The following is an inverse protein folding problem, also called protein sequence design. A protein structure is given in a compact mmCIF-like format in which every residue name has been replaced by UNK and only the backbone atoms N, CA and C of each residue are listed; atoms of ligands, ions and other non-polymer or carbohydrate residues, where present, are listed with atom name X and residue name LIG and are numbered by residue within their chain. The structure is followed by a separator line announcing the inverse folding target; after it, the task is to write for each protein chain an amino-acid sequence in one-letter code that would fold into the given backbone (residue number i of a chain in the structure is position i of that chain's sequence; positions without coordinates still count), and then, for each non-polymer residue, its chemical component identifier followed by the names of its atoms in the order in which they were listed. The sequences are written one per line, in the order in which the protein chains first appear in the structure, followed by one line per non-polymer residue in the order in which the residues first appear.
data_IF_130438126420
#
_entry.id   IF_130438126420
#
_cell.length_a   1.000
_cell.length_b   1.000
_cell.length_c   1.000
_cell.angle_alpha   90.00
_cell.angle_beta   90.00
_cell.angle_gamma   90.00
#
_symmetry.space_group_name_H-M   'P 1'
#
loop_
_entity.id
_entity.type
_entity.pdbx_description
1 polymer ?
#
# COMPACT_ATOMS: atom_id res chain seq x y z
N UNK A 1 -14.86 10.91 -21.70
CA UNK A 1 -13.93 10.31 -22.38
C UNK A 1 -12.42 10.44 -22.93
N UNK A 2 -11.43 10.83 -22.84
CA UNK A 2 -10.67 11.29 -23.28
C UNK A 2 -9.79 10.06 -24.61
N UNK A 3 -9.54 10.45 -25.85
CA UNK A 3 -10.12 9.65 -26.88
C UNK A 3 -8.78 8.75 -26.95
N UNK A 4 -9.48 6.84 -27.25
CA UNK A 4 -8.29 5.98 -27.42
C UNK A 4 -6.81 6.42 -28.08
N UNK A 5 -6.21 6.34 -27.41
CA UNK A 5 -4.60 6.84 -27.68
C UNK A 5 -4.12 8.05 -26.97
N UNK A 6 -4.66 8.45 -26.01
CA UNK A 6 -4.22 9.33 -25.22
C UNK A 6 -3.14 8.64 -23.93
N UNK A 7 -1.92 9.27 -23.61
CA UNK A 7 -1.08 8.65 -22.46
C UNK A 7 -1.86 8.63 -20.91
N UNK A 8 -1.90 7.41 -20.05
CA UNK A 8 -2.45 7.17 -18.80
C UNK A 8 -1.60 8.57 -18.23
N UNK A 9 -1.66 8.83 -16.73
CA UNK A 9 -0.77 9.29 -15.98
C UNK A 9 -0.24 8.02 -15.24
N UNK A 10 1.36 8.66 -14.97
CA UNK A 10 2.24 7.26 -14.27
C UNK A 10 1.73 6.67 -13.02
N UNK A 11 0.76 7.24 -12.19
CA UNK A 11 0.54 6.95 -10.83
C UNK A 11 0.36 4.86 -10.65
N UNK A 12 -0.17 4.41 -11.81
CA UNK A 12 -0.47 3.07 -11.52
C UNK A 12 1.09 2.45 -11.87
N UNK A 13 2.12 2.77 -12.89
CA UNK A 13 2.89 2.57 -13.03
C UNK A 13 3.90 2.52 -12.11
N UNK A 14 3.98 3.74 -11.01
CA UNK A 14 4.74 3.86 -9.95
C UNK A 14 3.82 3.09 -9.00
N UNK A 15 3.21 2.87 -8.89
CA UNK A 15 2.47 2.01 -7.73
C UNK A 15 3.54 0.46 -7.92
N UNK A 16 3.51 -0.38 -9.61
CA UNK A 16 3.85 -1.20 -9.52
C UNK A 16 5.36 -1.25 -9.48
N UNK A 17 6.20 -0.20 -9.57
CA UNK A 17 7.63 -0.05 -9.06
C UNK A 17 7.30 0.01 -7.64
N UNK A 18 6.41 0.78 -6.53
CA UNK A 18 6.46 0.37 -5.79
C UNK A 18 5.99 -0.88 -4.53
N UNK A 19 5.32 -1.70 -5.54
CA UNK A 19 5.24 -2.79 -5.04
C UNK A 19 6.94 -3.72 -5.51
N UNK A 20 7.42 -4.00 -6.28
CA UNK A 20 8.40 -4.39 -7.06
C UNK A 20 9.87 -4.17 -5.75
N UNK A 21 9.94 -3.09 -5.62
CA UNK A 21 10.54 -2.54 -4.82
C UNK A 21 10.85 -3.39 -3.49
N UNK A 22 9.14 -3.52 -2.80
CA UNK A 22 8.62 -4.20 -1.60
C UNK A 22 9.39 -5.60 -1.78
N UNK A 23 9.27 -6.27 -2.58
CA UNK A 23 9.76 -7.28 -2.93
C UNK A 23 11.30 -7.74 -2.84
N UNK A 24 11.75 -6.61 -3.90
CA UNK A 24 13.18 -6.69 -3.42
C UNK A 24 14.06 -6.43 -2.35
N UNK A 25 13.19 -6.00 -1.35
CA UNK A 25 13.44 -5.75 -0.09
C UNK A 25 13.55 -7.03 0.86
N UNK A 26 12.13 -7.97 0.24
CA UNK A 26 12.02 -9.49 1.11
C UNK A 26 12.31 -10.20 0.83
N UNK A 27 13.13 -9.91 -0.53
CA UNK A 27 13.96 -11.37 -1.36
C UNK A 27 15.34 -11.23 -0.23
N UNK A 28 15.60 -10.23 0.21
CA UNK A 28 17.25 -10.32 0.92
C UNK A 28 16.69 -10.49 2.48
N UNK A 29 15.93 -9.56 3.15
CA UNK A 29 15.37 -9.67 4.88
C UNK A 29 15.21 -11.72 5.16
N UNK A 30 14.13 -11.74 4.18
CA UNK A 30 13.80 -13.21 4.77
C UNK A 30 14.63 -14.37 4.53
N UNK A 31 15.60 -14.20 3.53
CA UNK A 31 16.91 -15.14 3.56
C UNK A 31 17.70 -14.93 4.75
N UNK A 32 17.54 -14.23 5.92
CA UNK A 32 17.97 -13.71 7.30
C UNK A 32 18.94 -12.68 6.66
N UNK A 33 19.12 -11.95 5.68
CA UNK A 33 20.27 -10.72 5.51
C UNK A 33 19.76 -9.66 6.05
N UNK A 34 21.08 -8.58 6.28
CA UNK A 34 20.97 -7.68 6.47
C UNK A 34 19.65 -6.60 5.12
N UNK A 35 19.15 -5.78 5.63
CA UNK A 35 18.40 -4.55 4.23
C UNK A 35 19.45 -4.23 3.73
N UNK A 36 19.19 -3.76 2.22
CA UNK A 36 19.95 -3.50 1.79
C UNK A 36 19.21 -1.72 1.97
N UNK A 37 20.52 -0.86 2.20
CA UNK A 37 20.47 0.63 1.95
C UNK A 37 20.82 1.47 1.18
N UNK A 38 19.83 2.45 0.43
CA UNK A 38 20.05 2.60 -0.43
C UNK A 38 21.34 4.38 -0.25
N UNK A 39 22.26 4.00 -0.03
CA UNK A 39 23.26 4.79 1.03
C UNK A 39 23.08 5.17 1.93
N UNK A 40 22.58 6.47 2.79
CA UNK A 40 22.13 6.78 3.88
C UNK A 40 20.96 6.86 4.23
N UNK A 41 20.42 7.09 2.83
CA UNK A 41 18.67 6.77 3.03
C UNK A 41 17.78 5.58 3.18
N UNK A 42 16.56 5.70 2.60
CA UNK A 42 15.64 4.23 2.90
C UNK A 42 16.14 2.93 2.22
N UNK A 43 15.91 2.07 2.68
CA UNK A 43 15.94 0.42 1.98
C UNK A 43 14.28 0.38 0.65
N UNK A 44 14.70 -0.08 -0.25
CA UNK A 44 13.49 -0.53 -1.21
C UNK A 44 12.03 -0.82 -0.67
N UNK A 45 11.99 -1.39 0.56
CA UNK A 45 10.52 -1.74 1.15
C UNK A 45 10.18 -0.06 1.91
N UNK A 46 11.08 0.04 2.28
CA UNK A 46 10.77 1.75 2.96
C UNK A 46 10.19 3.14 1.71
N UNK A 47 10.99 2.51 0.47
CA UNK A 47 10.48 3.51 -0.13
C UNK A 47 9.42 3.26 -0.93
N UNK A 48 9.61 1.78 -1.03
CA UNK A 48 8.16 1.60 -1.99
C UNK A 48 6.87 1.83 -1.07
N UNK A 49 6.93 1.53 0.12
CA UNK A 49 5.34 2.05 0.73
C UNK A 49 6.10 3.34 1.36
N UNK A 50 6.46 4.22 1.05
CA UNK A 50 6.42 5.72 0.72
C UNK A 50 5.82 6.44 -0.17
N UNK A 51 6.23 5.76 -1.37
CA UNK A 51 5.53 5.89 -2.72
C UNK A 51 3.98 5.65 -2.26
N UNK A 52 3.64 4.02 -1.88
CA UNK A 52 2.28 4.36 -1.74
C UNK A 52 1.71 5.21 -0.92
N UNK A 53 2.08 5.79 0.48
CA UNK A 53 1.45 6.58 1.13
C UNK A 53 1.40 7.96 0.74
N UNK A 54 2.15 8.69 -0.10
CA UNK A 54 2.18 9.63 -1.24
C UNK A 54 1.14 9.65 -2.01
N UNK A 55 1.41 8.64 -3.01
CA UNK A 55 -0.06 8.18 -4.23
C UNK A 55 -1.14 8.55 -3.21
N UNK A 56 -1.31 7.39 -2.46
CA UNK A 56 -2.69 7.66 -1.42
C UNK A 56 -2.94 8.87 -1.23
N UNK A 57 -2.45 9.72 -0.41
CA UNK A 57 -2.89 10.86 0.34
C UNK A 57 -2.78 11.99 -1.06
N UNK A 58 -2.47 11.72 -2.35
CA UNK A 58 -2.91 12.48 -3.34
C UNK A 58 -4.31 11.90 -3.84
N UNK A 59 -4.12 10.96 -4.59
CA UNK A 59 -5.46 10.40 -4.96
C UNK A 59 -6.65 9.67 -4.55
N UNK A 60 -6.48 9.79 -2.60
CA UNK A 60 -7.45 9.46 -1.97
C UNK A 60 -7.78 11.07 -1.35
N UNK A 61 -7.49 11.89 -1.42
CA UNK A 61 -8.34 13.56 -1.32
C UNK A 61 -9.11 13.54 -1.96
N UNK A 62 -8.24 13.44 -3.84
CA UNK A 62 -8.76 14.09 -4.85
C UNK A 62 -10.08 12.95 -5.11
N UNK A 63 -10.42 11.82 -4.66
CA UNK A 63 -11.28 10.63 -4.41
C UNK A 63 -12.20 11.06 -3.54
N UNK A 64 -12.13 12.04 -2.18
CA UNK A 64 -13.10 12.63 -1.09
C UNK A 64 -13.78 13.71 -1.93
N UNK A 65 -12.91 14.74 -2.23
CA UNK A 65 -13.79 15.84 -3.21
C UNK A 65 -14.74 15.83 -4.23
N UNK A 66 -14.45 14.50 -4.55
CA UNK A 66 -15.27 14.19 -5.89
C UNK A 66 -16.64 13.10 -5.65
N UNK A 67 -16.66 12.70 -4.33
CA UNK A 67 -17.75 11.53 -4.43
C UNK A 67 -18.85 12.50 -2.86
N UNK A 68 -20.00 12.37 -2.70
CA UNK A 68 -21.32 13.61 -2.17
C UNK A 68 -21.12 12.87 -0.58
N UNK A 69 -20.52 12.06 -0.39
CA UNK A 69 -19.95 11.73 1.05
C UNK A 69 -19.47 11.18 1.84
N UNK A 70 -18.82 11.08 2.79
CA UNK A 70 -17.88 10.39 3.41
C UNK A 70 -18.48 8.91 3.63
N UNK A 71 -19.45 8.14 3.86
CA UNK A 71 -19.92 6.64 3.20
C UNK A 71 -19.28 5.93 2.12
N UNK A 72 -19.65 7.07 0.89
CA UNK A 72 -19.77 6.71 -0.23
C UNK A 72 -17.99 6.28 -0.81
N UNK A 73 -17.73 7.39 0.13
CA UNK A 73 -15.81 7.30 0.00
C UNK A 73 -15.42 6.05 0.59
N UNK A 74 -16.05 6.26 2.33
CA UNK A 74 -15.46 4.92 2.50
C UNK A 74 -15.70 3.83 2.00
N UNK A 75 -17.11 3.48 1.38
CA UNK A 75 -17.17 1.68 0.65
C UNK A 75 -16.24 1.90 -0.49
N UNK A 76 -16.06 3.03 -1.34
CA UNK A 76 -14.91 2.98 -2.41
C UNK A 76 -13.31 1.87 -1.52
N UNK A 77 -13.51 2.55 -0.54
CA UNK A 77 -11.74 2.36 -0.21
C UNK A 77 -12.06 0.84 0.69
N UNK A 78 -13.28 0.35 1.29
CA UNK A 78 -13.56 -1.20 1.46
C UNK A 78 -13.35 -1.54 0.31
N UNK A 79 -14.29 -1.58 -1.08
CA UNK A 79 -13.94 -2.34 -2.49
C UNK A 79 -12.59 -2.20 -2.61
N UNK A 80 -11.53 -1.77 -2.32
CA UNK A 80 -10.36 -1.07 -3.15
C UNK A 80 -9.26 -2.49 -2.05
N UNK A 81 -9.93 -2.64 -0.66
CA UNK A 81 -8.97 -3.43 0.22
C UNK A 81 -9.39 -4.66 0.62
N UNK A 82 -10.48 -4.58 1.24
CA UNK A 82 -11.44 -6.03 1.60
C UNK A 82 -11.26 -7.55 0.84
N UNK A 83 -11.47 -7.40 -0.56
CA UNK A 83 -11.73 -8.21 -1.23
C UNK A 83 -10.41 -8.88 -1.54
N UNK A 84 -9.78 -8.14 -1.87
CA UNK A 84 -8.12 -8.99 -2.42
C UNK A 84 -7.99 -9.06 -1.07
N UNK A 85 -7.51 -8.16 0.21
CA UNK A 85 -7.07 -9.04 1.02
C UNK A 85 -7.98 -10.24 2.10
N UNK A 86 -8.88 -10.71 1.71
CA UNK A 86 -9.81 -11.92 2.35
C UNK A 86 -9.15 -12.50 1.61
N UNK A 87 -9.06 -12.90 0.30
CA UNK A 87 -8.68 -13.70 -0.96
C UNK A 87 -7.28 -14.20 -0.75
N UNK A 88 -6.42 -13.05 0.32
CA UNK A 88 -4.68 -13.24 0.07
C UNK A 88 -4.75 -14.34 1.07
N UNK A 89 -5.76 -13.67 2.33
CA UNK A 89 -5.80 -14.37 3.74
C UNK A 89 -6.19 -15.88 4.02
N UNK A 90 -7.07 -16.06 3.21
CA UNK A 90 -8.59 -17.35 2.78
C UNK A 90 -7.10 -18.43 2.33
N UNK A 91 -5.58 -17.91 1.37
CA UNK A 91 -5.04 -18.40 0.30
C UNK A 91 -4.01 -18.70 1.53
N UNK A 92 -3.58 -17.47 2.17
CA UNK A 92 -2.52 -17.93 3.28
C UNK A 92 -2.52 -18.86 4.00
N UNK A 93 -4.21 -18.84 4.54
CA UNK A 93 -4.74 -19.84 5.91
C UNK A 93 -4.76 -20.69 5.62
N UNK A 94 -6.03 -21.13 4.59
CA UNK A 94 -6.57 -22.46 4.13
C UNK A 94 -6.01 -22.99 3.20
N UNK A 95 -4.81 -22.52 2.45
CA UNK A 95 -4.25 -23.50 1.70
C UNK A 95 -2.25 -23.91 1.40
N UNK A 96 -1.84 -22.59 1.99
CA UNK A 96 -0.39 -22.42 2.09
C UNK A 96 -0.30 -22.78 2.92
N UNK A 97 -1.08 -22.29 4.44
CA UNK A 97 -0.42 -22.75 6.14
C UNK A 97 -0.50 -24.29 5.70
N UNK A 98 -0.96 -25.11 5.56
CA UNK A 98 -1.26 -26.73 6.04
C UNK A 98 -0.21 -27.36 4.67
N UNK A 99 -0.01 -26.43 3.78
CA UNK A 99 1.32 -27.08 2.98
C UNK A 99 2.67 -26.81 3.34
N UNK A 100 2.64 -26.18 4.24
CA UNK A 100 4.30 -25.69 5.28
C UNK A 100 4.33 -25.95 6.58
N UNK A 101 2.95 -26.24 7.00
CA UNK A 101 2.91 -26.32 8.24
C UNK A 101 4.01 -27.89 8.79
N UNK A 102 4.98 -27.87 9.94
CA UNK A 102 4.98 -29.14 10.36
C UNK A 102 3.72 -29.62 11.09
N UNK A 103 2.40 -29.53 10.94
CA UNK A 103 1.65 -29.70 11.88
C UNK A 103 1.02 -30.85 10.83
N UNK A 104 0.48 -32.13 10.95
CA UNK A 104 -0.64 -32.72 10.48
C UNK A 104 -1.70 -32.24 10.04
N UNK A 105 -2.12 -32.05 8.87
CA UNK A 105 -3.47 -31.22 8.33
C UNK A 105 -4.01 -31.33 9.40
N UNK A 106 -4.88 -33.10 9.71
CA UNK A 106 -5.95 -32.99 10.82
C UNK A 106 -5.81 -32.02 12.25
N UNK A 107 -4.69 -31.65 12.47
CA UNK A 107 -4.01 -30.75 13.61
C UNK A 107 -3.91 -30.01 13.01
N UNK A 108 -3.94 -29.14 11.88
CA UNK A 108 -3.94 -27.60 11.81
C UNK A 108 -4.79 -27.37 11.83
N UNK A 109 -6.06 -28.15 10.38
CA UNK A 109 -7.16 -27.61 10.85
C UNK A 109 -8.50 -27.90 12.05
N UNK A 110 -7.66 -28.61 12.93
CA UNK A 110 -8.71 -28.95 14.46
C UNK A 110 -7.70 -27.52 15.71
N UNK A 111 -7.13 -26.38 14.91
CA UNK A 111 -7.42 -25.46 15.73
C UNK A 111 -7.70 -24.43 15.10
N UNK A 112 -8.37 -23.19 15.72
CA UNK A 112 -9.41 -22.32 16.00
C UNK A 112 -8.14 -21.35 14.88
N UNK A 113 -7.11 -21.40 15.00
CA UNK A 113 -6.01 -20.52 14.84
C UNK A 113 -6.08 -19.90 13.61
N UNK A 114 -5.99 -20.53 12.49
CA UNK A 114 -6.02 -20.70 10.81
C UNK A 114 -7.44 -19.52 10.65
N UNK A 115 -8.56 -19.89 11.03
CA UNK A 115 -9.91 -19.04 11.01
C UNK A 115 -9.65 -17.64 12.01
N UNK A 116 -8.93 -17.70 13.43
CA UNK A 116 -8.53 -16.56 13.83
C UNK A 116 -7.81 -15.46 13.15
N UNK A 117 -6.90 -16.56 12.24
CA UNK A 117 -5.57 -15.54 11.54
C UNK A 117 -6.60 -14.77 10.58
N UNK A 118 -7.61 -15.30 9.56
CA UNK A 118 -8.27 -14.34 8.75
C UNK A 118 -8.94 -13.64 9.14
N UNK A 119 -9.83 -13.72 10.46
CA UNK A 119 -10.55 -12.75 10.65
C UNK A 119 -9.99 -11.48 11.87
N UNK A 120 -8.73 -11.80 12.43
CA UNK A 120 -8.19 -10.89 13.18
C UNK A 120 -7.37 -10.07 11.60
N UNK A 121 -6.60 -10.57 10.75
CA UNK A 121 -6.43 -9.69 9.93
C UNK A 121 -7.23 -9.06 8.66
N UNK A 122 -8.29 -9.90 8.84
CA UNK A 122 -9.32 -8.75 8.06
C UNK A 122 -9.84 -7.66 8.85
N UNK A 123 -9.57 -7.62 9.91
CA UNK A 123 -10.17 -6.60 10.90
C UNK A 123 -9.12 -5.23 10.60
N UNK A 124 -7.97 -5.77 10.39
CA UNK A 124 -6.52 -4.66 9.94
C UNK A 124 -5.65 -4.49 11.01
N UNK A 125 -6.83 -4.27 12.49
CA UNK A 125 -6.21 -3.59 13.87
C UNK A 125 -5.69 -4.56 14.46
N UNK A 126 -6.07 -5.89 14.56
CA UNK A 126 -5.84 -7.50 15.62
C UNK A 126 -4.69 -8.04 14.54
N UNK A 127 -3.73 -7.40 13.76
CA UNK A 127 -2.62 -7.81 13.19
C UNK A 127 -2.07 -9.30 13.60
N UNK A 128 -1.87 -10.09 13.03
CA UNK A 128 -1.17 -11.54 13.59
C UNK A 128 -0.45 -11.90 12.50
N UNK A 129 0.64 -12.48 12.91
CA UNK A 129 1.65 -12.81 11.97
C UNK A 129 2.06 -14.49 11.40
N UNK A 130 1.61 -14.84 12.58
CA UNK A 130 1.85 -16.55 12.68
C UNK A 130 0.53 -17.45 12.24
N UNK A 131 1.13 -18.37 12.10
CA UNK A 131 0.07 -19.57 12.16
C UNK A 131 0.84 -21.09 12.19
N UNK A 132 -0.03 -22.09 13.23
CA UNK A 132 0.29 -23.07 13.66
C UNK A 132 1.58 -23.97 12.52
N UNK A 133 2.19 -23.98 13.27
CA UNK A 133 3.51 -24.73 12.41
C UNK A 133 4.06 -24.06 11.73
N UNK A 134 3.66 -23.15 10.51
CA UNK A 134 4.31 -22.19 9.31
C UNK A 134 5.13 -21.86 9.43
N UNK A 135 6.49 -21.58 8.65
CA UNK A 135 7.64 -21.38 8.58
C UNK A 135 8.20 -21.74 9.99
N UNK A 136 8.16 -22.47 10.74
CA UNK A 136 9.28 -22.50 11.92
C UNK A 136 10.56 -22.49 12.26
N UNK A 137 11.25 -23.03 10.76
CA UNK A 137 12.63 -23.45 10.43
C UNK A 137 12.82 -22.49 9.78
N UNK A 138 12.28 -21.81 9.00
CA UNK A 138 12.50 -21.03 7.76
C UNK A 138 13.28 -19.79 8.83
N UNK A 139 14.33 -19.21 7.34
CA UNK A 139 15.12 -18.14 7.77
C UNK A 139 14.59 -17.00 8.70
N UNK A 140 13.62 -16.48 7.86
CA UNK A 140 12.98 -15.87 9.27
C UNK A 140 11.51 -16.28 9.43
N UNK A 141 11.92 -16.86 10.74
CA UNK A 141 10.53 -17.76 11.52
C UNK A 141 9.33 -16.88 12.14
N UNK A 142 8.06 -17.68 11.73
CA UNK A 142 6.67 -17.31 12.61
C UNK A 142 6.23 -16.40 12.31
N UNK A 143 6.67 -15.54 10.77
CA UNK A 143 6.25 -14.64 10.13
C UNK A 143 5.63 -15.24 9.02
N UNK A 144 4.19 -15.66 8.59
CA UNK A 144 3.77 -15.73 7.18
C UNK A 144 3.41 -14.75 6.37
N UNK A 145 3.10 -13.84 7.24
CA UNK A 145 2.99 -12.09 5.83
C UNK A 145 3.01 -11.08 6.64
N UNK A 146 4.30 -10.83 6.78
CA UNK A 146 4.70 -9.29 7.45
C UNK A 146 4.11 -8.26 6.55
N UNK A 147 4.09 -7.76 5.49
CA UNK A 147 3.07 -6.77 4.38
C UNK A 147 2.08 -6.20 4.89
N UNK A 148 1.07 -7.26 6.10
CA UNK A 148 0.13 -6.12 6.63
C UNK A 148 -0.06 -5.58 7.39
N UNK A 149 1.43 -4.76 8.09
CA UNK A 149 1.77 -3.79 9.01
C UNK A 149 1.00 -2.97 8.21
N UNK A 150 1.15 -2.29 7.11
CA UNK A 150 1.17 -1.32 6.95
C UNK A 150 -0.26 -0.97 6.05
N UNK A 151 -1.21 -2.08 6.02
CA UNK A 151 -2.32 -1.99 5.55
C UNK A 151 -3.46 -1.13 6.56
N UNK A 152 -3.11 -1.49 8.18
CA UNK A 152 -3.59 -0.32 9.10
C UNK A 152 -3.51 0.63 9.17
N UNK A 153 -2.13 1.28 9.15
CA UNK A 153 -1.78 2.79 8.59
C UNK A 153 -2.27 3.37 7.34
N UNK A 154 -2.94 2.74 6.52
CA UNK A 154 -3.04 3.25 5.39
C UNK A 154 -4.39 3.38 5.22
N UNK A 155 -5.16 2.36 5.94
CA UNK A 155 -6.67 2.52 6.38
C UNK A 155 -7.60 3.43 7.07
N UNK A 156 -6.19 3.65 7.94
CA UNK A 156 -6.10 4.78 9.58
C UNK A 156 -6.19 6.04 9.11
N UNK A 157 -4.91 6.63 7.72
CA UNK A 157 -5.48 7.58 7.59
C UNK A 157 -6.62 7.99 6.78
N UNK A 158 -7.01 7.12 5.86
CA UNK A 158 -8.63 7.10 5.40
C UNK A 158 -9.84 7.46 6.27
N UNK A 159 -9.38 6.89 7.19
CA UNK A 159 -10.55 7.13 7.88
C UNK A 159 -10.17 8.85 8.37
N UNK A 160 -8.93 8.85 8.92
CA UNK A 160 -8.50 10.51 9.45
C UNK A 160 -9.30 11.35 8.29
N UNK A 161 -8.75 11.23 7.17
CA UNK A 161 -9.41 11.88 6.04
C UNK A 161 -11.04 11.83 5.80
N UNK A 162 -11.94 10.89 6.12
CA UNK A 162 -13.09 10.62 6.37
C UNK A 162 -14.18 11.37 7.60
N UNK A 163 -12.86 11.61 8.28
CA UNK A 163 -13.66 12.59 9.73
C UNK A 163 -13.42 14.04 9.22
N UNK A 164 -12.18 14.23 8.96
CA UNK A 164 -11.96 15.77 8.52
C UNK A 164 -12.83 15.99 7.22
N UNK A 165 -12.95 15.23 6.26
CA UNK A 165 -14.08 15.06 5.12
C UNK A 165 -15.52 15.97 5.98
N UNK A 166 -15.85 14.87 7.07
CA UNK A 166 -17.24 14.82 7.79
C UNK A 166 -17.39 16.34 8.32
N UNK A 167 -16.35 16.70 9.58
CA UNK A 167 -15.92 17.81 9.61
C UNK A 167 -15.96 19.08 8.60
N UNK A 168 -15.92 19.11 7.72
CA UNK A 168 -15.57 19.99 6.42
C UNK A 168 -14.34 20.89 6.66
N UNK A 169 -13.17 20.08 7.07
CA UNK A 169 -11.72 20.73 8.05
C UNK A 169 -10.90 20.05 6.59
N UNK A 170 -10.91 18.97 5.62
CA UNK A 170 -10.09 18.47 4.96
C UNK A 170 -9.98 19.45 3.87
N UNK A 171 -9.25 20.74 4.07
CA UNK A 171 -8.73 21.49 3.36
C UNK A 171 -7.02 21.69 3.43
N UNK A 172 -6.89 22.51 2.69
CA UNK A 172 -5.16 22.37 2.01
C UNK A 172 -4.65 23.02 3.18
N UNK A 173 -4.83 23.80 3.92
CA UNK A 173 -3.79 24.71 5.61
C UNK A 173 -4.21 23.74 6.62
N UNK A 174 -5.17 23.08 6.71
CA UNK A 174 -5.05 21.83 7.62
C UNK A 174 -4.32 20.62 7.41
N UNK A 175 -4.71 20.13 6.24
CA UNK A 175 -3.68 19.05 5.32
C UNK A 175 -2.25 19.40 5.70
N UNK A 176 -1.90 20.55 5.38
CA UNK A 176 -0.51 20.64 5.57
C UNK A 176 0.36 21.02 7.09
N UNK A 177 -0.53 21.76 7.86
CA UNK A 177 -0.83 21.95 9.47
C UNK A 177 -0.58 20.55 10.13
N UNK A 178 -1.28 19.37 9.37
CA UNK A 178 -1.67 17.97 10.26
C UNK A 178 -0.18 17.64 9.37
N UNK A 179 0.20 17.75 8.43
CA UNK A 179 1.78 17.12 7.58
C UNK A 179 2.94 17.67 8.48
N UNK A 180 2.80 18.97 9.04
CA UNK A 180 3.74 19.56 9.69
C UNK A 180 4.01 18.97 10.78
N UNK A 181 2.63 18.70 11.78
CA UNK A 181 2.92 17.86 12.67
C UNK A 181 3.14 16.48 12.95
N UNK A 182 3.04 16.07 11.79
CA UNK A 182 3.45 14.56 11.50
C UNK A 182 5.03 14.40 11.58
N UNK A 183 5.52 15.13 10.54
CA UNK A 183 6.62 15.24 10.15
C UNK A 183 7.61 15.63 10.90
N UNK A 184 7.27 17.04 12.21
CA UNK A 184 7.77 17.34 13.31
C UNK A 184 7.64 16.18 14.44
N UNK A 185 6.84 15.59 14.33
CA UNK A 185 6.39 14.06 15.44
C UNK A 185 7.29 12.71 14.99
N UNK A 186 7.72 12.54 13.73
CA UNK A 186 8.65 11.80 13.25
C UNK A 186 9.89 12.21 13.62
N UNK A 187 10.72 13.73 13.29
CA UNK A 187 11.94 14.52 13.77
C UNK A 187 11.89 13.74 15.09
N UNK A 188 11.13 14.44 16.06
CA UNK A 188 11.51 14.01 17.42
C UNK A 188 11.56 12.44 18.01
N UNK A 189 11.07 11.83 17.69
CA UNK A 189 10.92 10.46 17.35
C UNK A 189 12.54 9.71 17.01
N UNK A 190 12.64 10.26 15.87
CA UNK A 190 14.10 9.39 15.41
C UNK A 190 15.12 10.33 15.76
N UNK A 191 14.92 11.31 16.23
CA UNK A 191 16.23 12.39 16.80
C UNK A 191 16.50 11.76 18.34
N UNK A 192 15.84 11.35 19.28
CA UNK A 192 15.63 11.17 20.42
C UNK A 192 16.22 9.78 20.77
N UNK A 193 15.80 9.10 18.90
CA UNK A 193 16.51 7.39 19.48
C UNK A 193 15.40 6.66 20.05
N UNK A 194 13.50 7.25 20.04
CA UNK A 194 12.58 6.98 20.46
C UNK A 194 12.41 5.50 20.10
N UNK A 195 12.03 5.57 19.20
CA UNK A 195 11.66 4.37 18.01
C UNK A 195 13.17 2.93 18.36
N UNK A 196 13.89 2.95 18.56
CA UNK A 196 14.98 2.06 19.03
C UNK A 196 14.64 1.84 20.21
N UNK A 197 14.00 1.80 21.48
CA UNK A 197 14.12 1.78 22.51
C UNK A 197 12.42 0.60 22.86
N UNK A 198 11.57 0.60 21.59
CA UNK A 198 10.19 -0.59 21.80
C UNK A 198 9.45 -0.57 20.53
N UNK A 199 9.01 -1.58 20.62
CA UNK A 199 7.77 -1.68 19.40
C UNK A 199 6.40 -0.99 19.37
N UNK A 200 6.27 -0.22 20.42
CA UNK A 200 5.27 1.05 20.24
C UNK A 200 5.59 1.88 19.89
N UNK A 201 7.55 2.77 20.11
CA UNK A 201 7.77 3.56 19.50
C UNK A 201 8.08 3.34 18.13
N UNK A 202 8.86 2.54 18.11
CA UNK A 202 9.06 2.07 16.75
C UNK A 202 7.22 2.20 15.64
N UNK A 203 6.33 1.45 15.66
CA UNK A 203 5.27 1.79 15.51
C UNK A 203 4.87 3.53 15.31
N UNK A 204 5.00 4.10 16.22
CA UNK A 204 4.87 5.45 16.12
C UNK A 204 5.81 6.31 15.01
N UNK A 205 6.99 5.82 15.57
CA UNK A 205 8.07 6.50 14.14
C UNK A 205 7.20 5.92 12.66
N UNK A 206 7.47 4.88 12.13
CA UNK A 206 6.07 4.70 10.88
C UNK A 206 5.31 5.25 10.99
N UNK A 207 4.37 5.14 11.75
CA UNK A 207 2.90 5.67 11.50
C UNK A 207 2.96 7.62 11.23
N UNK A 208 4.13 8.25 11.95
CA UNK A 208 4.41 9.45 11.87
C UNK A 208 5.02 9.60 10.55
N UNK A 209 5.80 9.20 10.15
CA UNK A 209 6.60 8.97 8.56
C UNK A 209 6.14 9.27 7.84
N UNK A 210 4.50 7.74 7.95
CA UNK A 210 3.93 7.70 6.72
C UNK A 210 2.85 8.52 6.74
N UNK A 211 2.27 8.93 7.57
CA UNK A 211 1.64 10.12 7.86
C UNK A 211 1.88 11.39 7.74
N UNK A 212 3.01 11.58 7.97
CA UNK A 212 3.75 13.14 6.84
C UNK A 212 3.74 12.85 5.39
N UNK A 213 4.08 11.14 4.79
CA UNK A 213 4.01 11.15 3.07
C UNK A 213 2.75 10.98 2.60
N UNK A 214 1.95 10.38 3.43
CA UNK A 214 0.69 10.69 2.86
C UNK A 214 0.05 11.86 3.39
N UNK A 215 -0.01 12.70 4.21
CA UNK A 215 -0.51 14.13 4.35
C UNK A 215 0.02 15.19 3.33
N UNK A 216 1.96 14.53 2.85
CA UNK A 216 2.15 15.48 1.97
C UNK A 216 1.63 15.37 0.72
N UNK A 217 0.97 14.22 0.63
CA UNK A 217 0.01 13.70 -0.69
C UNK A 217 -1.16 14.48 -0.88
N UNK A 218 -1.51 14.55 0.19
CA UNK A 218 -2.72 15.00 0.50
C UNK A 218 -3.35 16.49 0.16
N UNK A 219 -2.33 17.37 0.93
CA UNK A 219 -1.87 18.63 1.07
C UNK A 219 -1.80 19.22 -0.89
N UNK A 220 -0.44 18.51 -1.29
CA UNK A 220 -0.68 18.58 -2.47
C UNK A 220 -1.37 18.35 -3.25
N UNK A 221 -2.50 17.67 -3.44
CA UNK A 221 -3.99 17.47 -3.94
C UNK A 221 -4.92 18.38 -3.69
N UNK A 222 -4.89 19.12 -2.49
CA UNK A 222 -5.78 20.05 -1.84
C UNK A 222 -5.17 21.48 -2.02
N UNK A 223 -4.36 21.73 -2.35
CA UNK A 223 -3.81 22.92 -3.36
C UNK A 223 -3.47 23.24 -4.89
N UNK A 224 -4.02 22.06 -5.10
CA UNK A 224 -3.80 21.76 -7.06
C UNK A 224 -2.52 22.07 -7.35
N UNK A 225 -1.15 21.56 -6.50
CA UNK A 225 0.11 21.70 -6.84
C UNK A 225 0.28 20.56 -7.77
N UNK A 226 0.95 21.07 -8.79
CA UNK A 226 1.75 20.16 -9.90
C UNK A 226 3.21 20.70 -9.91
N UNK A 227 3.87 19.70 -9.03
CA UNK A 227 5.12 19.90 -9.45
C UNK A 227 5.76 19.96 -10.59
N UNK A 228 6.80 20.63 -10.86
CA UNK A 228 7.49 20.34 -12.39
C UNK A 228 8.51 19.22 -12.23
N UNK A 229 8.67 19.04 -13.13
CA UNK A 229 9.45 17.85 -13.47
C UNK A 229 10.99 17.63 -12.81
N UNK A 230 11.54 18.54 -12.58
CA UNK A 230 12.77 19.24 -12.27
C UNK A 230 12.93 18.57 -10.35
N UNK A 231 11.74 18.41 -10.18
CA UNK A 231 11.69 18.23 -8.59
C UNK A 231 12.02 16.29 -8.50
N UNK A 232 11.44 16.04 -9.38
CA UNK A 232 11.62 14.43 -9.40
C UNK A 232 13.19 13.38 -9.51
N UNK A 233 13.99 14.85 -9.93
CA UNK A 233 15.60 15.16 -10.08
C UNK A 233 16.32 14.94 -8.83
N UNK A 234 15.62 16.07 -8.19
CA UNK A 234 15.80 16.62 -6.12
C UNK A 234 15.23 15.50 -5.80
N UNK A 235 14.68 14.79 -5.77
CA UNK A 235 14.32 13.60 -4.77
C UNK A 235 15.17 12.33 -5.01
N UNK A 236 15.29 12.02 -6.34
CA UNK A 236 16.63 11.12 -6.34
C UNK A 236 17.80 11.69 -6.20
N UNK A 237 18.51 13.00 -5.58
CA UNK A 237 19.00 13.10 -5.06
C UNK A 237 19.55 13.05 -3.49
N UNK A 238 18.44 13.24 -3.10
CA UNK A 238 18.31 13.37 -1.81
C UNK A 238 18.10 11.93 -1.25
N UNK A 239 17.43 11.28 -2.29
CA UNK A 239 17.05 9.40 -1.51
C UNK A 239 18.35 8.65 -1.24
N UNK A 240 19.65 9.13 -1.54
CA UNK A 240 20.60 8.24 -0.63
C UNK A 240 21.14 9.12 0.71
N UNK A 241 20.45 10.15 0.88
CA UNK A 241 20.11 11.05 2.03
C UNK A 241 19.60 10.32 3.45
N UNK A 242 19.59 10.82 4.82
CA UNK A 242 18.68 11.10 6.12
C UNK A 242 17.44 12.04 5.63
N UNK A 243 17.30 12.42 4.39
CA UNK A 243 16.46 13.52 3.94
C UNK A 243 15.86 13.08 2.92
N UNK A 244 15.85 11.93 2.68
CA UNK A 244 15.11 11.46 1.31
C UNK A 244 13.61 11.50 1.27
N UNK A 245 13.05 11.48 2.66
CA UNK A 245 11.70 11.47 2.94
C UNK A 245 10.83 12.96 2.77
N UNK A 246 11.76 14.17 2.66
CA UNK A 246 11.69 15.68 2.07
C UNK A 246 11.33 15.90 0.92
N UNK A 247 12.40 14.91 -0.18
CA UNK A 247 12.26 15.21 -1.48
C UNK A 247 10.71 14.05 -2.56
N UNK A 248 10.34 12.93 -1.68
CA UNK A 248 9.72 11.98 -1.93
C UNK A 248 8.15 12.25 -1.92
N UNK A 249 7.60 13.20 -1.39
CA UNK A 249 6.21 13.55 -2.09
C UNK A 249 6.04 14.18 -3.25
N UNK A 250 7.34 15.18 -3.55
CA UNK A 250 6.96 16.39 -4.79
C UNK A 250 7.43 15.41 -6.14
N UNK A 251 8.73 14.48 -5.81
CA UNK A 251 8.96 13.51 -6.79
C UNK A 251 8.14 12.31 -7.43
N UNK A 252 7.31 11.69 -6.35
CA UNK A 252 6.13 11.34 -6.62
C UNK A 252 5.20 11.36 -7.59
N UNK A 253 4.62 13.01 -7.02
CA UNK A 253 3.96 13.62 -7.60
C UNK A 253 3.80 14.08 -8.87
N UNK A 254 5.37 14.33 -9.45
CA UNK A 254 5.77 14.87 -10.50
C UNK A 254 6.01 13.67 -11.40
N UNK A 255 6.52 12.88 -10.93
CA UNK A 255 6.53 11.49 -12.02
C UNK A 255 5.48 10.68 -12.29
N UNK A 256 4.48 10.96 -11.32
CA UNK A 256 2.70 10.55 -11.43
C UNK A 256 2.00 10.90 -12.22
N UNK A 257 1.94 12.35 -12.46
CA UNK A 257 1.30 12.99 -13.37
C UNK A 257 2.08 12.90 -15.06
N UNK A 258 3.23 12.47 -14.98
CA UNK A 258 3.51 12.45 -16.19
C UNK A 258 3.13 11.10 -17.31
N UNK A 259 3.08 11.83 -18.54
CA UNK A 259 2.67 10.79 -19.47
C UNK A 259 3.38 9.05 -19.60
N UNK A 260 2.86 7.92 -19.09
CA UNK A 260 2.63 6.72 -18.88
C UNK A 260 2.26 5.40 -20.11
N UNK A 261 2.70 4.63 -19.88
CA UNK A 261 1.74 3.18 -20.95
C UNK A 261 0.55 3.00 -19.86
N UNK A 262 -0.66 2.57 -20.08
CA UNK A 262 -1.68 2.14 -19.93
C UNK A 262 -1.47 0.80 -19.42
N UNK A 263 -1.13 0.13 -18.22
CA UNK A 263 -1.30 -1.06 -17.98
C UNK A 263 -2.46 -1.55 -17.53
N UNK A 264 -2.46 -3.03 -18.50
CA UNK A 264 -3.90 -3.43 -18.77
C UNK A 264 -4.42 -3.95 -17.34
N UNK A 265 -3.34 -4.09 -16.18
CA UNK A 265 -4.09 -4.72 -15.14
C UNK A 265 -3.33 -3.62 -13.81
N UNK A 266 -4.05 -3.35 -12.75
CA UNK A 266 -3.38 -2.72 -11.42
C UNK A 266 -2.75 -3.90 -10.51
N UNK A 267 -2.24 -4.86 -11.43
CA UNK A 267 -1.37 -5.73 -10.32
C UNK A 267 -0.62 -5.35 -9.32
N UNK A 268 -0.84 -4.17 -8.31
CA UNK A 268 0.42 -3.90 -7.79
C UNK A 268 -0.76 -4.14 -5.84
N UNK A 269 -1.51 -4.17 -6.17
CA UNK A 269 -2.24 -4.33 -3.90
C UNK A 269 -1.74 -5.96 -4.19
N UNK A 270 -1.93 -6.69 -5.09
CA UNK A 270 -2.10 -8.11 -5.58
C UNK A 270 -0.38 -8.47 -4.93
N UNK A 271 0.60 -8.15 -5.92
CA UNK A 271 1.71 -8.22 -5.74
C UNK A 271 2.26 -7.74 -4.04
N UNK A 272 2.30 -6.65 -3.49
CA UNK A 272 2.07 -6.27 -2.47
C UNK A 272 1.79 -7.53 -1.73
N UNK A 273 1.01 -7.92 -1.58
CA UNK A 273 -0.11 -9.00 -0.61
C UNK A 273 0.45 -10.21 -0.42
N UNK A 274 0.37 -10.66 -1.80
CA UNK A 274 0.95 -12.18 -2.15
C UNK A 274 2.46 -12.41 -1.95
N UNK A 275 3.18 -11.41 -2.13
CA UNK A 275 4.40 -11.39 -2.53
C UNK A 275 5.39 -12.10 -1.03
N UNK A 276 5.14 -11.31 0.29
CA UNK A 276 5.76 -11.68 1.36
C UNK A 276 5.40 -13.64 1.56
N UNK A 277 4.05 -14.09 1.53
CA UNK A 277 4.09 -15.28 2.18
C UNK A 277 4.30 -16.30 0.88
N UNK A 278 4.54 -16.01 -0.78
CA UNK A 278 5.47 -16.58 -1.34
C UNK A 278 6.75 -16.48 -1.44
N UNK A 279 7.25 -15.38 -0.69
CA UNK A 279 9.01 -15.45 -0.77
C UNK A 279 9.20 -16.19 0.89
N UNK A 280 8.76 -16.27 1.63
CA UNK A 280 8.94 -17.11 2.64
C UNK A 280 8.94 -18.83 2.20
N UNK A 281 8.09 -19.39 1.43
CA UNK A 281 8.02 -20.44 0.66
C UNK A 281 9.28 -20.48 0.04
N UNK A 282 9.64 -19.69 -0.85
CA UNK A 282 11.15 -19.93 -1.35
C UNK A 282 11.85 -19.61 -0.37
N UNK A 283 12.55 -18.98 0.20
CA UNK A 283 13.25 -18.85 1.48
C UNK A 283 13.12 -20.29 2.57
N UNK A 284 12.20 -20.96 2.73
CA UNK A 284 12.57 -22.50 3.22
C UNK A 284 13.62 -23.34 2.09
N UNK A 285 13.11 -22.68 0.99
CA UNK A 285 13.57 -24.23 0.03
C UNK A 285 14.81 -23.64 -0.33
N UNK A 286 15.38 -22.24 -0.18
CA UNK A 286 16.88 -21.98 -0.68
C UNK A 286 16.79 -21.44 -2.23
N UNK A 287 15.82 -20.72 -2.31
CA UNK A 287 15.44 -20.60 -3.76
C UNK A 287 14.88 -18.98 -3.84
N UNK A 288 15.03 -18.46 -2.89
CA UNK A 288 14.68 -16.71 -2.60
C UNK A 288 15.80 -16.22 -3.41
N UNK A 289 15.57 -15.23 -4.45
CA UNK A 289 15.96 -14.09 -5.24
C UNK A 289 14.10 -13.52 -5.48
N UNK A 290 14.96 -11.98 -6.51
CA UNK A 290 13.66 -11.19 -6.64
C UNK A 290 13.45 -12.02 -8.07
N UNK A 291 13.76 -12.87 -9.33
CA UNK A 291 13.10 -13.07 -10.12
C UNK A 291 12.16 -14.30 -9.53
N UNK A 292 12.39 -15.33 -8.88
CA UNK A 292 11.70 -16.27 -8.56
C UNK A 292 10.54 -15.85 -7.95
N UNK A 293 10.84 -14.87 -6.92
CA UNK A 293 9.51 -14.11 -5.96
C UNK A 293 8.96 -13.60 -7.03
N UNK A 294 9.12 -12.52 -8.07
CA UNK A 294 8.58 -12.27 -9.30
C UNK A 294 7.89 -13.37 -9.84
N UNK A 295 8.20 -14.13 -10.46
CA UNK A 295 7.83 -15.18 -11.64
C UNK A 295 6.82 -15.95 -11.00
N UNK A 296 7.10 -16.16 -8.99
CA UNK A 296 6.12 -17.10 -8.40
C UNK A 296 5.02 -15.61 -8.19
N UNK A 297 5.03 -14.65 -7.79
CA UNK A 297 4.08 -13.71 -7.11
C UNK A 297 3.27 -12.63 -8.24
N UNK A 298 3.62 -12.86 -9.72
CA UNK A 298 3.00 -12.33 -10.71
C UNK A 298 1.85 -13.21 -10.52
N UNK A 299 1.52 -14.31 -11.27
CA UNK A 299 0.24 -14.77 -11.32
C UNK A 299 -0.47 -14.73 -10.41
N UNK A 300 -0.60 -14.85 -8.71
CA UNK A 300 -1.25 -14.63 -8.07
C UNK A 300 -1.96 -13.38 -7.61
N UNK A 301 -0.95 -12.59 -8.59
CA UNK A 301 -1.42 -10.96 -8.28
C UNK A 301 -2.01 -10.87 -9.14
N UNK A 302 -1.97 -11.24 -10.76
CA UNK A 302 -2.68 -11.43 -12.21
C UNK A 302 -4.35 -11.72 -11.63
N UNK A 303 -4.26 -13.43 -10.92
CA UNK A 303 -5.05 -13.86 -10.36
C UNK A 303 -6.48 -13.42 -9.35
N UNK A 304 -5.65 -12.17 -8.26
CA UNK A 304 -6.43 -11.75 -7.90
C UNK A 304 -7.04 -10.54 -8.61
N UNK A 305 -6.52 -9.99 -9.24
CA UNK A 305 -6.75 -8.95 -10.12
C UNK A 305 -7.74 -9.46 -10.64
N UNK A 306 -7.83 -10.28 -11.83
CA UNK A 306 -9.33 -10.54 -12.58
C UNK A 306 -9.99 -11.08 -11.81
N UNK A 307 -9.93 -12.01 -11.45
CA UNK A 307 -11.03 -12.87 -10.80
C UNK A 307 -11.84 -12.49 -8.94
N UNK A 308 -11.12 -11.04 -8.23
CA UNK A 308 -11.33 -10.56 -7.10
C UNK A 308 -11.36 -9.06 -7.09
N UNK A 309 -10.54 -8.70 -7.05
CA UNK A 309 -10.18 -7.00 -7.29
C UNK A 309 -11.03 -6.44 -8.58
N UNK A 310 -10.81 -6.74 -9.75
CA UNK A 310 -11.44 -6.39 -10.51
C UNK A 310 -13.19 -6.06 -10.72
N UNK A 311 -13.64 -7.37 -10.33
CA UNK A 311 -15.50 -7.82 -10.43
C UNK A 311 -15.80 -6.89 -8.74
N UNK A 312 -14.78 -6.68 -8.26
CA UNK A 312 -15.16 -6.15 -6.37
C UNK A 312 -15.62 -4.29 -6.86
N UNK A 313 -14.45 -3.99 -7.46
CA UNK A 313 -14.31 -2.84 -8.20
C UNK A 313 -15.47 -2.16 -8.91
N UNK A 314 -15.66 -3.17 -9.68
CA UNK A 314 -16.75 -2.76 -10.42
C UNK A 314 -18.01 -2.25 -9.92
N UNK A 315 -18.45 -2.98 -8.67
CA UNK A 315 -19.44 -2.76 -7.64
C UNK A 315 -19.52 -0.91 -7.25
N UNK A 316 -18.24 -0.31 -7.44
CA UNK A 316 -18.22 1.48 -7.35
C UNK A 316 -19.27 2.29 -7.84
N UNK A 317 -19.70 1.63 -9.05
CA UNK A 317 -21.24 1.99 -9.93
C UNK A 317 -21.90 2.01 -9.20
N UNK A 318 -22.46 0.91 -8.47
CA UNK A 318 -23.60 0.87 -7.54
C UNK A 318 -23.83 2.17 -6.61
N UNK A 319 -23.02 2.11 -5.78
CA UNK A 319 -22.68 3.62 -5.06
C UNK A 319 -23.88 5.13 -5.42
N UNK A 320 -24.29 4.92 -4.14
CA UNK A 320 -25.39 6.31 -4.66
C UNK A 320 -24.28 7.63 -5.23
N UNK A 321 -24.88 8.25 -6.18
CA UNK A 321 -23.69 9.17 -6.67
C UNK A 321 -23.37 9.11 -7.58
N UNK A 322 -23.04 7.38 -8.23
CA UNK A 322 -22.49 7.53 -9.36
C UNK A 322 -22.98 8.27 -10.29
N UNK A 323 -22.80 9.43 -10.73
CA UNK A 323 -23.47 9.96 -11.93
C UNK A 323 -23.22 9.09 -12.87
N UNK A 324 -24.40 9.05 -13.29
CA UNK A 324 -24.62 7.66 -15.05
C UNK A 324 -24.47 8.91 -15.48
N UNK A 325 -23.02 9.13 -16.10
CA UNK A 325 -22.70 10.27 -17.57
C UNK A 325 -23.11 9.43 -18.83
N UNK A 326 -24.52 9.38 -18.93
CA UNK A 326 -25.04 9.02 -20.41
C UNK A 326 -24.94 10.16 -20.98
N UNK A 327 -24.31 10.06 -22.18
CA UNK A 327 -24.01 11.00 -23.13
C UNK A 327 -25.69 11.51 -23.64
N UNK A 328 -26.55 12.19 -23.28
CA UNK A 328 -27.57 12.40 -23.93
C UNK A 328 -27.20 13.61 -25.19
N UNK A 329 -27.53 13.61 -26.35
CA UNK A 329 -27.41 14.41 -27.74
C UNK A 329 -28.07 15.22 -27.20
N UNK A 330 -26.37 16.48 -27.72
CA UNK A 330 -26.41 17.96 -27.74
C UNK A 330 -27.11 17.88 -29.15
N UNK A 331 -28.36 18.53 -29.24
CA UNK A 331 -29.30 18.59 -30.52
C UNK A 331 -28.22 20.17 -30.70
N UNK A 332 -28.33 20.55 -32.05
CA UNK A 332 -27.83 21.83 -32.15
C UNK A 332 -28.57 22.65 -32.86
N UNK A 333 -29.23 23.89 -32.66
CA UNK A 333 -30.05 24.58 -32.67
C UNK A 333 -29.23 25.75 -34.38
N UNK A 334 -29.64 25.74 -35.42
CA UNK A 334 -29.17 25.95 -36.64
C UNK A 334 -29.01 27.59 -36.20
#
# INVERSE_FOLDING_TARGET
MSRPGSPANGFDCLRLIAAALVVVHHARVLNGAAPWMIGWGPDPGALGVGIFFVISGYLVTASLRRTPGVGVFLAKRVLRIAPGLLAALLLTALVLGPLVSDLPVADYFGDAAPLLYVLKNLSLYAVTYDLPGVFADAPYPNVVNGSLWSLRLEFTAYLGLAALGALRLARAPVLAGLALLAGGAFLVVHFTGLDTRGELARLASLATLNGWLFLCGAALEAFDVKPPAWTAAVGLVLLPTPAWFLGLPLAVVALGRMPAPRLPADLSYGLYIYSFPLQQVLAEHGRLDVLTSLALALPFAAASWFLVEKPALRLKARLPGAVNLVPGRVEQPV
#
